data_IF_605843368217
#
_entry.id   IF_605843368217
#
_cell.length_a   1.000
_cell.length_b   1.000
_cell.length_c   1.000
_cell.angle_alpha   90.00
_cell.angle_beta   90.00
_cell.angle_gamma   90.00
#
_symmetry.space_group_name_H-M   'P 1'
#
loop_
_entity.id
_entity.type
_entity.pdbx_description
1 polymer ?
#
# COMPACT_ATOMS: atom_id res chain seq x y z
N UNK A 1 -29.87 22.55 26.01
CA UNK A 1 -30.56 21.64 24.84
C UNK A 1 -30.54 21.18 24.04
N UNK A 2 -31.04 20.31 22.75
CA UNK A 2 -30.57 20.89 21.74
C UNK A 2 -32.16 21.09 20.91
N UNK A 3 -32.30 21.51 20.28
CA UNK A 3 -33.36 22.22 19.46
C UNK A 3 -34.02 20.98 18.73
N UNK A 4 -35.02 20.70 18.24
CA UNK A 4 -35.44 20.08 16.91
C UNK A 4 -34.87 20.59 15.91
N UNK A 5 -34.64 22.11 15.62
CA UNK A 5 -34.35 22.55 14.30
C UNK A 5 -32.74 21.73 14.23
N UNK A 6 -32.06 21.79 15.34
CA UNK A 6 -30.71 21.39 15.32
C UNK A 6 -30.38 19.73 15.00
N UNK A 7 -31.37 19.36 15.67
CA UNK A 7 -30.89 17.12 15.67
C UNK A 7 -31.52 17.32 14.43
N UNK A 8 -32.53 17.78 13.34
CA UNK A 8 -33.10 17.50 11.80
C UNK A 8 -32.07 18.20 11.08
N UNK A 9 -30.90 19.09 11.44
CA UNK A 9 -29.84 19.53 10.43
C UNK A 9 -28.88 18.23 11.18
N UNK A 10 -28.84 18.07 11.83
CA UNK A 10 -27.62 17.21 12.12
C UNK A 10 -27.85 15.64 11.49
N UNK A 11 -29.40 14.94 11.83
CA UNK A 11 -29.43 14.12 11.03
C UNK A 11 -29.33 14.08 9.72
N UNK A 12 -29.84 15.39 8.73
CA UNK A 12 -29.71 15.20 7.34
C UNK A 12 -28.07 15.21 6.97
N UNK A 13 -27.23 16.23 7.78
CA UNK A 13 -25.46 15.69 7.76
C UNK A 13 -25.41 14.16 8.24
N UNK A 14 -25.51 13.70 8.98
CA UNK A 14 -24.97 12.70 9.00
C UNK A 14 -25.69 11.42 7.99
N UNK A 15 -27.12 11.61 7.74
CA UNK A 15 -27.68 10.96 6.24
C UNK A 15 -27.13 11.14 5.31
N UNK A 16 -26.55 12.37 5.10
CA UNK A 16 -25.31 12.30 3.97
C UNK A 16 -24.08 12.17 3.72
N UNK A 17 -23.30 11.95 4.89
CA UNK A 17 -22.01 11.02 5.31
C UNK A 17 -22.43 9.99 4.88
N UNK A 18 -23.40 8.83 5.66
CA UNK A 18 -23.37 7.51 5.14
C UNK A 18 -23.70 7.08 3.88
N UNK A 19 -24.39 7.92 2.97
CA UNK A 19 -24.43 7.79 1.51
C UNK A 19 -23.06 7.93 1.03
N UNK A 20 -22.55 8.88 1.54
CA UNK A 20 -20.90 9.25 1.09
C UNK A 20 -20.35 8.11 1.44
N UNK A 21 -20.17 7.69 2.61
CA UNK A 21 -19.07 6.25 3.04
C UNK A 21 -19.53 4.88 2.10
N UNK A 22 -21.02 4.97 2.02
CA UNK A 22 -21.24 3.90 1.42
C UNK A 22 -21.11 3.73 -0.05
N UNK A 23 -20.94 4.86 -1.15
CA UNK A 23 -20.74 5.22 -2.23
C UNK A 23 -19.35 5.18 -2.55
N UNK A 24 -18.18 5.56 -1.51
CA UNK A 24 -16.59 5.44 -1.39
C UNK A 24 -16.07 3.74 -1.25
N UNK A 25 -17.22 3.38 -0.27
CA UNK A 25 -17.03 1.89 0.17
C UNK A 25 -16.90 1.00 -1.84
N UNK A 26 -18.30 1.29 -2.56
CA UNK A 26 -18.63 0.55 -3.04
C UNK A 26 -17.49 1.07 -4.69
N UNK A 27 -16.71 2.11 -4.94
CA UNK A 27 -15.96 2.76 -5.49
C UNK A 27 -14.76 1.69 -5.25
N UNK A 28 -14.29 1.77 -4.12
CA UNK A 28 -13.03 1.56 -3.83
C UNK A 28 -12.89 -0.29 -3.97
N UNK A 29 -14.34 -0.95 -3.65
CA UNK A 29 -14.35 -2.58 -3.65
C UNK A 29 -14.06 -2.91 -5.43
N UNK A 30 -14.74 -1.69 -6.19
CA UNK A 30 -14.39 -2.26 -7.71
C UNK A 30 -12.76 -1.80 -8.11
N UNK A 31 -11.86 -1.05 -7.48
CA UNK A 31 -11.14 -0.82 -7.52
C UNK A 31 -9.69 -1.87 -7.22
N UNK A 32 -10.14 -2.72 -6.08
CA UNK A 32 -9.66 -3.65 -5.48
C UNK A 32 -9.59 -4.94 -6.37
N UNK A 33 -11.18 -5.08 -6.87
CA UNK A 33 -10.97 -6.21 -7.97
C UNK A 33 -10.46 -6.01 -9.07
N UNK A 34 -10.25 -4.76 -9.80
CA UNK A 34 -9.61 -3.94 -10.88
C UNK A 34 -8.04 -4.29 -10.37
N UNK A 35 -7.68 -4.10 -9.43
CA UNK A 35 -5.77 -4.29 -9.30
C UNK A 35 -5.97 -5.97 -8.86
N UNK A 36 -6.81 -6.89 -8.16
CA UNK A 36 -6.35 -8.28 -8.01
C UNK A 36 -6.93 -8.99 -9.34
N UNK A 37 -7.44 -8.53 -10.84
CA UNK A 37 -7.16 -8.70 -11.96
C UNK A 37 -5.93 -8.78 -12.57
N UNK A 38 -5.22 -6.81 -12.13
CA UNK A 38 -3.94 -7.47 -12.51
C UNK A 38 -2.60 -7.90 -12.22
N UNK A 39 -3.00 -8.01 -10.93
CA UNK A 39 -2.03 -8.89 -10.33
C UNK A 39 -2.33 -10.54 -11.03
N UNK A 40 -3.42 -11.24 -11.00
CA UNK A 40 -3.75 -12.25 -11.76
C UNK A 40 -3.23 -12.63 -13.08
N UNK A 41 -3.14 -11.56 -13.73
CA UNK A 41 -2.77 -11.12 -15.24
C UNK A 41 -0.79 -11.16 -15.02
N UNK A 42 -0.25 -10.95 -13.98
CA UNK A 42 1.24 -10.54 -13.76
C UNK A 42 1.71 -11.75 -12.99
N UNK A 43 1.00 -12.29 -12.79
CA UNK A 43 1.58 -13.68 -12.17
C UNK A 43 2.18 -14.61 -13.08
N UNK A 44 1.07 -15.02 -14.10
CA UNK A 44 2.09 -16.25 -15.13
C UNK A 44 3.50 -15.76 -15.69
N UNK A 45 3.66 -14.20 -16.08
CA UNK A 45 4.81 -13.69 -16.65
C UNK A 45 5.53 -13.98 -15.33
N UNK A 46 5.83 -13.53 -14.23
CA UNK A 46 6.54 -13.38 -12.90
C UNK A 46 6.59 -14.77 -12.61
N UNK A 47 5.77 -15.84 -12.42
CA UNK A 47 6.33 -17.70 -12.49
C UNK A 47 7.00 -17.57 -13.16
N UNK A 48 7.04 -17.60 -14.58
CA UNK A 48 7.77 -17.92 -15.72
C UNK A 48 9.09 -17.61 -15.54
N UNK A 49 9.37 -16.20 -15.06
CA UNK A 49 10.55 -15.61 -14.56
C UNK A 49 11.00 -16.36 -13.85
N UNK A 50 10.34 -16.11 -12.53
CA UNK A 50 10.89 -17.11 -11.49
C UNK A 50 11.77 -18.54 -11.65
N UNK A 51 10.94 -19.32 -12.13
CA UNK A 51 11.00 -20.56 -13.24
C UNK A 51 12.46 -20.72 -13.73
N UNK A 52 12.37 -19.72 -14.81
CA UNK A 52 13.60 -19.41 -15.19
C UNK A 52 14.79 -19.18 -14.32
N UNK A 53 15.03 -18.28 -13.20
CA UNK A 53 15.54 -18.20 -12.27
C UNK A 53 16.39 -19.42 -11.74
N UNK A 54 15.04 -19.95 -11.44
CA UNK A 54 15.34 -21.23 -10.18
C UNK A 54 15.82 -22.44 -11.13
N UNK A 55 15.92 -22.47 -12.49
CA UNK A 55 16.49 -23.46 -13.32
C UNK A 55 18.10 -22.99 -13.95
N UNK A 56 18.29 -21.79 -14.15
CA UNK A 56 19.32 -21.15 -13.75
C UNK A 56 20.19 -21.60 -13.03
N UNK A 57 19.97 -21.34 -11.65
CA UNK A 57 20.53 -20.73 -10.34
C UNK A 57 20.74 -22.85 -9.25
N UNK A 58 19.58 -23.82 -10.18
CA UNK A 58 19.74 -24.90 -10.59
C UNK A 58 21.35 -25.98 -10.67
N UNK A 59 21.68 -24.78 -11.87
CA UNK A 59 23.13 -25.42 -12.75
C UNK A 59 24.59 -25.57 -11.57
N UNK A 60 23.99 -24.94 -10.83
CA UNK A 60 25.56 -24.58 -9.59
C UNK A 60 26.69 -23.61 -10.43
N UNK A 61 26.42 -22.79 -11.08
CA UNK A 61 27.41 -21.78 -12.54
C UNK A 61 27.18 -20.32 -11.48
N UNK A 62 28.80 -20.54 -10.99
CA UNK A 62 28.70 -18.55 -10.79
C UNK A 62 28.28 -17.59 -11.91
N UNK A 63 27.27 -16.79 -11.28
CA UNK A 63 27.07 -16.14 -12.59
C UNK A 63 27.61 -14.38 -12.06
N UNK A 64 27.82 -14.28 -13.36
CA UNK A 64 28.62 -12.53 -12.97
C UNK A 64 27.88 -11.57 -13.39
N UNK A 65 26.89 -10.75 -12.61
CA UNK A 65 26.41 -9.69 -12.61
C UNK A 65 26.60 -8.66 -11.93
N UNK A 66 26.29 -7.62 -12.24
CA UNK A 66 26.81 -6.24 -11.85
C UNK A 66 25.73 -6.28 -10.70
N UNK A 67 24.21 -6.58 -10.94
CA UNK A 67 23.23 -6.61 -9.74
C UNK A 67 22.86 -7.64 -8.46
N UNK A 68 23.56 -8.08 -8.91
CA UNK A 68 23.78 -9.75 -7.77
C UNK A 68 25.22 -9.07 -6.73
N UNK A 69 25.86 -8.65 -7.07
CA UNK A 69 27.41 -7.92 -6.29
C UNK A 69 26.97 -7.48 -4.92
N UNK A 70 27.45 -7.95 -3.89
CA UNK A 70 27.70 -7.41 -2.40
C UNK A 70 28.54 -6.67 -2.28
N UNK A 71 28.43 -5.66 -1.82
CA UNK A 71 29.02 -4.73 -1.44
C UNK A 71 29.20 -4.53 0.00
N UNK A 72 29.91 -3.27 0.43
CA UNK A 72 29.62 -2.94 1.74
C UNK A 72 28.60 -1.77 1.63
N UNK A 73 28.00 -1.78 2.58
CA UNK A 73 26.46 -0.84 2.57
C UNK A 73 27.10 0.49 3.17
N UNK A 74 26.78 1.08 2.36
CA UNK A 74 27.27 3.34 2.76
C UNK A 74 26.26 4.38 2.78
N UNK A 75 25.55 3.91 1.47
CA UNK A 75 24.51 4.26 0.77
C UNK A 75 22.87 2.96 0.30
N UNK A 76 22.20 3.38 1.30
CA UNK A 76 20.81 2.39 1.10
C UNK A 76 19.34 3.34 0.73
N UNK A 77 19.17 2.66 -0.12
CA UNK A 77 17.71 3.53 -1.03
C UNK A 77 16.57 2.72 -0.38
N UNK A 78 15.58 3.44 0.07
CA UNK A 78 14.07 2.59 0.87
C UNK A 78 13.37 3.50 -0.72
N UNK A 79 12.63 2.83 -1.48
CA UNK A 79 11.44 3.24 -1.96
C UNK A 79 10.12 2.80 -0.87
N UNK A 80 9.39 3.80 -0.50
CA UNK A 80 8.34 3.43 0.50
C UNK A 80 6.95 3.73 -0.67
N UNK A 81 6.20 2.98 -0.55
CA UNK A 81 5.01 3.01 -0.90
C UNK A 81 4.05 3.11 -0.26
N UNK A 82 2.99 4.40 -0.63
CA UNK A 82 1.93 4.40 0.42
C UNK A 82 0.95 4.95 -0.47
N UNK A 83 0.16 5.76 -0.31
CA UNK A 83 -1.24 6.27 -0.75
C UNK A 83 -0.91 7.84 -1.10
N UNK A 84 -1.91 8.51 -1.68
CA UNK A 84 -2.08 9.76 -2.55
C UNK A 84 -3.53 10.45 -1.78
N UNK A 85 -4.33 9.49 -1.71
CA UNK A 85 -5.93 9.77 -1.13
C UNK A 85 -5.94 9.49 0.28
N UNK A 86 -6.75 9.92 0.90
CA UNK A 86 -6.91 9.82 2.17
C UNK A 86 -8.21 9.06 2.67
N UNK A 87 -8.68 8.81 3.92
CA UNK A 87 -9.58 7.70 4.13
C UNK A 87 -9.48 6.13 4.17
N UNK A 88 -8.34 5.73 3.99
CA UNK A 88 -7.66 4.81 4.18
C UNK A 88 -7.43 4.08 5.64
N UNK A 89 -8.01 4.60 6.56
CA UNK A 89 -7.94 4.56 7.72
C UNK A 89 -6.53 4.61 8.40
N UNK A 90 -6.02 3.39 9.37
CA UNK A 90 -4.67 3.52 9.65
C UNK A 90 -3.78 3.25 8.21
N UNK A 91 -3.76 2.85 7.44
CA UNK A 91 -2.58 3.11 6.21
C UNK A 91 -1.33 2.77 6.51
N UNK A 92 -1.62 4.66 5.99
CA UNK A 92 -0.22 5.48 5.90
C UNK A 92 0.60 5.25 7.29
N UNK A 93 -0.43 5.50 8.09
CA UNK A 93 0.23 5.19 9.45
C UNK A 93 1.19 3.88 9.83
N UNK A 94 0.54 2.84 9.41
CA UNK A 94 1.37 1.77 10.00
C UNK A 94 2.40 1.58 8.69
N UNK A 95 2.39 1.83 7.53
CA UNK A 95 3.24 1.86 6.56
C UNK A 95 4.46 3.19 7.44
N UNK A 96 4.51 3.87 7.46
CA UNK A 96 5.16 4.95 8.07
C UNK A 96 6.06 4.49 9.54
N UNK A 97 4.88 3.74 10.75
CA UNK A 97 5.74 3.32 11.71
C UNK A 97 7.01 1.94 11.16
N UNK A 98 6.39 1.21 9.85
CA UNK A 98 6.91 0.13 9.65
C UNK A 98 8.67 1.17 8.76
N UNK A 99 8.45 1.65 8.24
CA UNK A 99 9.78 2.38 7.48
C UNK A 99 10.31 2.81 8.29
N UNK A 100 10.00 3.14 9.55
CA UNK A 100 11.03 3.52 10.74
C UNK A 100 11.18 2.58 11.31
N UNK A 101 10.76 1.24 11.41
CA UNK A 101 11.61 0.05 12.00
C UNK A 101 12.87 -0.31 11.27
N UNK A 102 12.49 -0.12 9.51
CA UNK A 102 13.55 -1.00 8.55
C UNK A 102 14.40 0.17 8.43
N UNK A 103 14.30 1.61 8.82
CA UNK A 103 15.39 2.12 9.19
C UNK A 103 16.24 2.32 10.07
N UNK A 104 15.81 1.77 11.64
CA UNK A 104 16.63 1.69 12.59
C UNK A 104 17.18 0.24 12.17
N UNK A 105 16.68 -0.72 11.55
CA UNK A 105 17.30 -2.14 11.23
C UNK A 105 18.49 -2.19 10.63
N UNK A 106 18.30 -1.25 8.96
CA UNK A 106 19.26 -0.68 8.59
C UNK A 106 20.42 -0.47 9.15
N UNK A 107 20.15 0.99 9.97
CA UNK A 107 21.27 1.81 10.87
C UNK A 107 22.24 0.49 11.44
N UNK A 108 21.20 -0.58 12.62
CA UNK A 108 21.51 -1.13 13.15
C UNK A 108 22.64 -2.64 12.79
N UNK A 109 22.24 -2.75 11.53
CA UNK A 109 23.04 -3.68 10.97
C UNK A 109 24.20 -3.06 9.99
N UNK A 110 24.55 -1.79 9.44
CA UNK A 110 25.20 -1.24 8.52
C UNK A 110 25.90 0.29 9.45
N UNK A 111 26.69 0.00 9.52
CA UNK A 111 27.57 1.33 10.71
C UNK A 111 27.89 2.21 9.25
N UNK A 112 27.07 3.54 10.29
CA UNK A 112 27.68 4.73 9.61
C UNK A 112 26.88 4.63 7.91
N UNK A 113 25.44 4.18 7.63
CA UNK A 113 24.61 3.96 6.51
C UNK A 113 24.52 5.62 6.50
N UNK A 114 23.89 6.03 5.28
CA UNK A 114 23.19 7.39 4.93
C UNK A 114 22.15 6.66 3.93
N UNK A 115 20.90 6.89 4.66
CA UNK A 115 19.61 6.55 3.36
C UNK A 115 18.72 7.75 3.12
N UNK A 116 18.79 7.16 1.32
CA UNK A 116 17.78 7.97 0.65
C UNK A 116 16.50 7.31 1.19
N UNK A 117 15.54 7.99 1.19
CA UNK A 117 14.19 7.81 0.81
C UNK A 117 13.05 8.51 -0.20
N UNK A 118 12.86 7.50 -1.02
CA UNK A 118 11.49 7.47 -2.06
C UNK A 118 10.34 7.61 -1.54
N UNK A 119 9.59 8.23 -1.13
CA UNK A 119 8.29 8.43 -1.02
C UNK A 119 7.53 8.36 -2.12
N UNK A 120 6.78 6.91 -2.88
CA UNK A 120 5.71 7.10 -3.78
C UNK A 120 4.19 7.17 -2.90
N UNK A 121 3.69 8.43 -3.61
CA UNK A 121 2.26 8.85 -2.97
C UNK A 121 2.39 10.00 -2.01
N UNK A 122 1.48 10.93 -2.12
CA UNK A 122 1.69 12.24 -1.44
C UNK A 122 1.27 11.67 0.45
N UNK A 123 0.68 11.27 0.28
CA UNK A 123 0.05 11.27 2.07
C UNK A 123 1.35 10.56 3.07
N UNK A 124 2.14 9.67 2.30
CA UNK A 124 3.42 9.17 2.78
C UNK A 124 4.62 10.27 2.62
N UNK A 125 4.42 10.96 1.34
CA UNK A 125 5.93 12.36 1.08
C UNK A 125 5.56 13.21 2.44
N UNK A 126 4.37 13.35 2.40
CA UNK A 126 3.82 14.43 3.30
C UNK A 126 4.30 13.74 5.10
N UNK A 127 4.42 12.62 5.50
CA UNK A 127 4.63 12.12 6.58
C UNK A 127 6.22 12.05 6.70
N UNK A 128 7.12 11.78 5.36
CA UNK A 128 8.46 11.39 5.37
C UNK A 128 9.00 12.92 5.45
N UNK A 129 8.66 14.09 4.81
CA UNK A 129 9.41 15.26 5.01
C UNK A 129 9.52 16.09 6.71
N UNK A 130 8.36 14.95 7.61
CA UNK A 130 8.52 15.53 8.55
C UNK A 130 10.14 14.39 9.69
N UNK A 131 10.75 13.63 9.03
CA UNK A 131 11.81 12.99 9.62
C UNK A 131 13.03 13.95 9.54
N UNK A 132 12.86 14.34 10.70
CA UNK A 132 14.22 14.88 10.97
C UNK A 132 15.55 14.24 11.47
N UNK A 133 16.18 13.45 10.77
CA UNK A 133 16.98 12.45 11.07
C UNK A 133 18.71 12.87 10.26
N UNK A 134 19.59 13.23 10.82
CA UNK A 134 20.90 13.20 9.97
C UNK A 134 21.39 12.38 9.09
N UNK A 135 20.84 11.22 9.01
CA UNK A 135 22.05 10.07 8.23
C UNK A 135 20.61 10.06 7.27
N UNK A 136 19.15 10.22 7.15
CA UNK A 136 18.03 10.25 6.30
C UNK A 136 17.81 11.50 5.46
N UNK A 137 17.97 11.10 3.49
CA UNK A 137 17.85 12.32 3.23
C UNK A 137 16.12 11.92 2.26
N UNK A 138 15.30 12.61 2.13
CA UNK A 138 14.31 12.40 1.51
C UNK A 138 13.82 12.97 0.05
N UNK A 139 13.77 12.15 -0.75
CA UNK A 139 14.40 12.86 -2.34
C UNK A 139 13.00 12.42 -2.75
N UNK A 140 12.42 13.25 -4.03
CA UNK A 140 11.26 13.26 -4.34
C UNK A 140 11.51 11.95 -5.49
N UNK A 141 10.37 10.86 -5.98
CA UNK A 141 11.06 9.46 -6.71
C UNK A 141 10.69 10.26 -8.31
N UNK A 142 10.48 11.39 -8.54
CA UNK A 142 10.34 11.82 -9.72
C UNK A 142 9.05 12.23 -10.67
N UNK A 143 8.64 12.82 -11.41
CA UNK A 143 7.38 13.25 -11.88
C UNK A 143 6.78 12.17 -12.31
N UNK A 144 5.42 12.15 -12.03
CA UNK A 144 4.34 10.66 -12.11
C UNK A 144 4.89 9.79 -11.68
N UNK A 145 5.86 9.43 -10.54
CA UNK A 145 5.90 8.27 -9.44
C UNK A 145 5.10 8.75 -8.55
N UNK A 146 3.66 8.20 -8.48
CA UNK A 146 2.80 8.52 -7.40
C UNK A 146 2.45 6.92 -7.12
N UNK A 147 0.81 6.86 -6.21
CA UNK A 147 0.43 5.71 -6.16
C UNK A 147 -0.08 5.02 -7.13
N UNK A 148 -0.56 5.97 -8.22
CA UNK A 148 -1.08 5.35 -9.44
C UNK A 148 -0.47 5.43 -11.00
N UNK A 149 0.35 5.25 -10.46
CA UNK A 149 2.00 5.43 -11.44
C UNK A 149 1.63 4.07 -12.84
N UNK A 150 1.61 4.81 -13.84
CA UNK A 150 1.34 3.42 -14.94
C UNK A 150 2.83 2.74 -15.07
N UNK A 151 2.57 1.30 -15.97
CA UNK A 151 3.45 0.43 -15.91
C UNK A 151 5.01 0.98 -16.59
N UNK A 152 4.75 1.82 -17.71
CA UNK A 152 6.17 2.49 -17.94
C UNK A 152 6.62 3.24 -16.88
N UNK A 153 6.17 4.20 -15.87
CA UNK A 153 6.32 5.03 -14.91
C UNK A 153 7.45 3.98 -14.06
N UNK A 154 6.85 3.12 -13.98
CA UNK A 154 7.48 1.83 -12.85
C UNK A 154 8.50 1.46 -13.54
N UNK A 155 8.79 1.11 -15.08
CA UNK A 155 10.09 0.82 -15.32
C UNK A 155 10.90 1.73 -15.49
N UNK A 156 10.62 2.91 -15.40
CA UNK A 156 11.49 4.18 -15.87
C UNK A 156 11.99 4.01 -14.57
N UNK A 157 11.11 4.33 -13.45
CA UNK A 157 11.36 4.54 -12.32
C UNK A 157 12.70 3.20 -11.45
N UNK A 158 12.16 2.10 -11.73
CA UNK A 158 13.20 0.71 -11.73
C UNK A 158 14.10 1.19 -12.35
N UNK A 159 14.46 1.45 -13.54
CA UNK A 159 15.58 1.48 -14.25
C UNK A 159 16.53 2.83 -13.76
N UNK A 160 16.09 3.60 -13.37
CA UNK A 160 16.68 4.72 -12.35
C UNK A 160 17.42 4.07 -11.48
N UNK A 161 16.49 3.20 -10.19
CA UNK A 161 17.21 2.81 -9.07
C UNK A 161 18.21 1.77 -9.87
N UNK A 162 17.89 0.77 -10.66
CA UNK A 162 18.88 -0.14 -11.09
C UNK A 162 20.46 0.65 -11.79
N UNK A 163 20.16 1.61 -12.43
CA UNK A 163 21.22 3.01 -13.06
C UNK A 163 21.89 3.01 -11.53
N UNK A 164 21.37 3.59 -10.52
CA UNK A 164 22.50 3.93 -9.38
C UNK A 164 22.74 3.07 -8.68
N UNK A 165 22.42 1.85 -8.87
CA UNK A 165 23.19 0.70 -8.00
C UNK A 165 24.14 -0.04 -8.53
N UNK A 166 24.17 0.16 -10.02
CA UNK A 166 25.50 -0.01 -10.88
C UNK A 166 26.47 0.70 -11.31
N UNK A 167 26.14 2.12 -10.62
CA UNK A 167 26.82 3.62 -10.64
C UNK A 167 28.10 3.53 -9.20
N UNK A 168 26.98 2.69 -8.03
CA UNK A 168 27.41 2.60 -6.60
C UNK A 168 27.09 3.76 -6.18
N UNK A 169 25.86 4.16 -6.82
CA UNK A 169 24.93 5.48 -6.10
C UNK A 169 24.36 5.46 -4.71
N UNK A 170 24.27 3.60 -5.08
CA UNK A 170 22.88 3.05 -4.20
C UNK A 170 23.76 1.52 -3.77
N UNK A 171 24.08 1.10 -2.61
CA UNK A 171 24.71 -0.05 -2.15
C UNK A 171 23.65 -1.03 -1.64
N UNK A 172 22.73 -0.84 -1.33
CA UNK A 172 21.37 -1.37 -0.74
C UNK A 172 19.82 -0.86 -1.45
N UNK A 173 19.21 -1.57 -2.21
CA UNK A 173 17.62 -0.87 -2.43
C UNK A 173 16.88 -1.61 -1.94
N UNK A 174 16.06 -1.23 -1.01
CA UNK A 174 15.04 -1.74 -0.56
C UNK A 174 13.64 -1.01 -0.63
N UNK A 175 12.86 -1.91 -0.85
CA UNK A 175 10.97 -1.92 -1.06
C UNK A 175 10.59 -2.08 0.34
N UNK A 176 9.85 -1.03 0.52
CA UNK A 176 8.85 -1.09 1.98
C UNK A 176 7.31 -0.63 0.95
N UNK A 177 6.52 -2.07 1.30
CA UNK A 177 5.02 -1.89 0.98
C UNK A 177 3.93 -2.47 1.40
N UNK A 178 2.57 -2.04 1.80
CA UNK A 178 1.35 -3.27 1.88
C UNK A 178 1.51 -4.50 1.03
N UNK A 179 1.67 -5.46 1.64
CA UNK A 179 1.28 -7.00 0.93
C UNK A 179 -0.37 -6.93 0.89
N UNK A 180 -0.90 -7.24 -0.19
CA UNK A 180 -2.27 -7.72 -0.38
C UNK A 180 -2.37 -9.08 -0.21
N UNK A 181 -3.31 -9.66 1.27
CA UNK A 181 -3.48 -11.18 1.55
C UNK A 181 -4.70 -11.14 1.00
N UNK A 182 -5.82 -10.41 1.79
CA UNK A 182 -7.41 -10.67 1.53
C UNK A 182 -7.74 -8.81 1.53
N UNK A 183 -9.08 -8.54 1.51
CA UNK A 183 -9.66 -7.39 1.87
C UNK A 183 -9.34 -6.91 3.13
N UNK A 184 -9.54 -7.86 4.54
CA UNK A 184 -9.57 -7.84 5.52
C UNK A 184 -7.61 -7.78 5.87
N UNK A 185 -6.98 -8.31 5.33
CA UNK A 185 -5.63 -8.79 5.78
C UNK A 185 -4.39 -8.17 4.94
N UNK A 186 -4.03 -6.63 5.32
CA UNK A 186 -2.85 -6.19 4.62
C UNK A 186 -1.58 -6.53 5.68
N UNK A 187 -0.59 -6.61 5.71
CA UNK A 187 0.41 -6.15 5.79
C UNK A 187 1.92 -5.63 5.69
N UNK A 188 2.58 -4.74 6.18
CA UNK A 188 3.82 -4.15 5.56
C UNK A 188 4.90 -5.26 5.43
N UNK A 189 5.53 -5.26 4.28
CA UNK A 189 6.79 -6.22 3.63
C UNK A 189 7.91 -5.10 3.29
N UNK A 190 8.91 -5.02 3.63
CA UNK A 190 10.34 -4.79 3.46
C UNK A 190 10.88 -6.25 2.02
N UNK A 191 11.04 -5.54 0.81
CA UNK A 191 11.46 -6.64 -0.10
C UNK A 191 12.98 -6.12 -0.67
N UNK A 192 14.17 -6.84 -0.61
CA UNK A 192 15.47 -6.45 -1.15
C UNK A 192 14.98 -6.32 -2.66
N UNK A 193 15.43 -4.73 -3.31
CA UNK A 193 15.62 -5.32 -4.93
C UNK A 193 16.71 -5.24 -5.20
N UNK A 194 17.29 -4.45 -4.84
CA UNK A 194 19.43 -5.10 -5.04
C UNK A 194 20.25 -4.74 -3.79
N UNK A 195 21.34 -5.50 -3.81
CA UNK A 195 21.46 -6.59 -4.63
C UNK A 195 20.53 -7.71 -4.78
N UNK A 196 20.17 -8.30 -5.73
CA UNK A 196 19.38 -9.32 -5.90
C UNK A 196 19.55 -10.53 -5.39
N UNK A 197 19.06 -11.27 -4.50
CA UNK A 197 19.76 -12.56 -4.02
C UNK A 197 18.86 -13.08 -4.54
N UNK A 198 20.10 -14.39 -5.15
CA UNK A 198 19.29 -15.70 -6.26
C UNK A 198 18.77 -16.37 -5.71
N UNK A 199 18.30 -16.75 -4.41
CA UNK A 199 17.45 -17.16 -3.23
C UNK A 199 16.00 -16.69 -3.94
N UNK A 200 15.68 -17.57 -4.74
CA UNK A 200 14.44 -18.16 -5.29
C UNK A 200 12.98 -17.84 -3.80
N UNK A 201 12.73 -16.90 -3.21
CA UNK A 201 11.90 -17.53 -2.08
C UNK A 201 10.87 -18.42 -2.66
N UNK A 202 10.81 -19.43 -2.86
CA UNK A 202 9.39 -19.68 -2.81
C UNK A 202 8.32 -19.81 -1.94
N UNK A 203 7.51 -18.25 -2.13
CA UNK A 203 6.24 -17.99 -1.42
C UNK A 203 5.38 -18.26 -1.66
N UNK A 204 5.03 -19.61 -2.02
CA UNK A 204 3.63 -20.52 -2.21
C UNK A 204 3.99 -21.76 -2.03
N UNK A 205 4.23 -22.95 -1.15
CA UNK A 205 4.46 -23.65 -0.69
C UNK A 205 4.01 -25.22 -1.38
N UNK A 206 4.05 -25.23 -3.19
CA UNK A 206 4.32 -26.31 -3.31
C UNK A 206 5.59 -26.38 -4.33
N UNK A 207 6.60 -26.71 -3.52
CA UNK A 207 7.42 -27.61 -3.97
C UNK A 207 7.74 -28.19 -5.21
N UNK A 208 7.58 -27.68 -6.55
CA UNK A 208 7.43 -28.18 -7.93
C UNK A 208 8.24 -29.36 -7.78
N UNK A 209 7.95 -30.56 -7.30
CA UNK A 209 9.06 -31.93 -7.74
C UNK A 209 9.79 -31.25 -9.18
N UNK A 210 10.64 -31.13 -8.67
CA UNK A 210 11.70 -31.58 -10.06
C UNK A 210 11.09 -32.81 -11.49
N UNK A 211 10.65 -31.40 -12.26
CA UNK A 211 10.33 -31.76 -13.33
C UNK A 211 11.93 -31.96 -13.95
N UNK A 212 12.19 -33.51 -14.03
CA UNK A 212 13.89 -33.96 -14.61
C UNK A 212 14.25 -33.23 -16.00
N UNK A 213 13.67 -32.06 -16.24
CA UNK A 213 13.97 -31.45 -17.50
C UNK A 213 15.22 -31.06 -17.75
N UNK A 214 15.93 -31.60 -18.53
CA UNK A 214 17.16 -31.08 -19.25
C UNK A 214 17.06 -30.03 -19.61
N UNK A 215 17.47 -28.97 -19.69
CA UNK A 215 17.21 -27.44 -20.31
C UNK A 215 18.64 -27.23 -21.01
N UNK A 216 18.42 -27.04 -22.38
CA UNK A 216 19.46 -26.71 -23.16
C UNK A 216 19.51 -25.21 -23.09
N UNK A 217 20.69 -24.42 -22.98
CA UNK A 217 20.52 -23.15 -22.58
C UNK A 217 21.30 -22.35 -23.56
N UNK A 218 20.79 -21.18 -24.53
CA UNK A 218 21.73 -20.95 -25.89
C UNK A 218 20.86 -19.50 -26.11
N UNK A 219 22.05 -18.44 -26.21
CA UNK A 219 23.93 -18.96 -25.99
C UNK A 219 24.41 -19.50 -25.19
N UNK A 220 24.21 -18.93 -23.88
CA UNK A 220 24.76 -19.90 -22.62
C UNK A 220 24.05 -18.98 -21.34
N UNK A 221 24.33 -19.96 -20.58
CA UNK A 221 23.61 -19.93 -19.12
C UNK A 221 23.50 -18.18 -18.46
N UNK A 222 24.92 -17.86 -18.62
CA UNK A 222 25.37 -16.27 -18.22
C UNK A 222 24.55 -15.18 -18.53
N UNK A 223 24.71 -15.14 -20.42
CA UNK A 223 23.78 -14.18 -20.83
C UNK A 223 22.82 -14.35 -20.90
N UNK A 224 21.99 -15.52 -20.51
CA UNK A 224 20.04 -15.83 -20.21
C UNK A 224 20.01 -14.92 -19.10
N UNK A 225 21.21 -15.12 -18.24
CA UNK A 225 20.93 -14.93 -16.72
C UNK A 225 20.80 -13.01 -16.56
N UNK A 226 21.79 -12.76 -17.27
CA UNK A 226 21.88 -11.32 -17.58
C UNK A 226 20.74 -10.39 -18.31
N UNK A 227 20.03 -11.37 -18.63
CA UNK A 227 19.05 -10.53 -19.65
C UNK A 227 17.72 -10.57 -18.69
N UNK A 228 17.76 -12.16 -18.05
CA UNK A 228 16.65 -12.15 -17.71
C UNK A 228 16.38 -11.41 -16.09
N UNK A 229 17.39 -11.14 -15.04
CA UNK A 229 17.98 -10.15 -14.04
C UNK A 229 17.23 -9.10 -14.21
N UNK A 230 17.22 -8.06 -15.25
CA UNK A 230 16.28 -6.95 -15.14
C UNK A 230 15.13 -7.08 -15.32
N UNK A 231 14.27 -8.20 -15.76
CA UNK A 231 13.00 -8.70 -16.15
C UNK A 231 12.42 -9.14 -14.49
N UNK A 232 12.79 -9.71 -13.90
CA UNK A 232 13.04 -10.20 -12.38
C UNK A 232 12.51 -9.03 -11.85
N UNK A 233 13.70 -7.92 -11.70
CA UNK A 233 13.45 -6.84 -10.96
C UNK A 233 12.19 -5.84 -11.25
N UNK A 234 12.10 -5.90 -12.49
CA UNK A 234 10.38 -5.48 -13.24
C UNK A 234 9.84 -5.87 -13.04
N UNK A 235 9.17 -7.06 -13.30
CA UNK A 235 7.81 -7.61 -12.52
C UNK A 235 7.97 -7.59 -11.26
N UNK A 236 8.73 -7.84 -10.30
CA UNK A 236 8.35 -7.60 -8.75
C UNK A 236 8.17 -5.98 -8.79
N UNK A 237 9.32 -4.99 -9.08
CA UNK A 237 8.55 -3.87 -9.02
C UNK A 237 6.82 -3.28 -9.45
N UNK A 238 6.60 -4.09 -10.42
CA UNK A 238 5.16 -3.66 -10.63
C UNK A 238 4.66 -4.87 -9.95
N UNK A 239 4.54 -5.71 -9.44
CA UNK A 239 3.78 -6.78 -8.84
C UNK A 239 3.86 -5.94 -7.09
N UNK A 240 4.66 -5.18 -6.46
CA UNK A 240 4.82 -4.52 -5.47
C UNK A 240 3.99 -3.30 -5.41
N UNK A 241 3.89 -2.55 -7.08
CA UNK A 241 3.01 -1.66 -7.09
C UNK A 241 1.39 -2.27 -7.06
N UNK A 242 1.20 -3.04 -7.59
CA UNK A 242 0.27 -3.47 -7.97
C UNK A 242 -1.30 -3.42 -6.08
N UNK A 243 -0.10 -5.08 -5.60
CA UNK A 243 -0.11 -4.91 -4.47
C UNK A 243 -0.24 -3.80 -2.99
N UNK A 244 0.58 -3.07 -3.28
CA UNK A 244 0.29 -1.61 -2.42
C UNK A 244 -1.19 -1.17 -2.91
N UNK A 245 -1.16 -0.79 -4.18
CA UNK A 245 -2.55 0.41 -4.79
C UNK A 245 -4.10 -0.90 -4.24
N UNK A 246 -3.89 -2.47 -4.66
CA UNK A 246 -4.80 -3.11 -3.72
C UNK A 246 -5.15 -3.28 -2.25
N UNK A 247 -3.88 -3.16 -1.75
CA UNK A 247 -4.06 -2.91 0.11
C UNK A 247 -4.48 -1.81 0.02
N UNK A 248 -3.97 -0.20 -0.34
CA UNK A 248 -4.58 0.76 -0.01
C UNK A 248 -6.28 0.84 -0.65
N UNK A 249 -7.03 0.08 -1.27
CA UNK A 249 -8.01 0.63 -1.65
C UNK A 249 -8.59 -0.50 -0.77
N UNK A 250 -8.12 -1.79 -0.37
CA UNK A 250 -8.74 -2.76 0.78
C UNK A 250 -8.89 -2.19 1.79
N UNK A 251 -8.03 -1.29 2.50
CA UNK A 251 -7.85 -0.63 3.62
C UNK A 251 -8.99 0.54 3.60
N UNK A 252 -9.26 1.06 2.42
CA UNK A 252 -10.39 2.02 2.80
C UNK A 252 -11.70 1.60 2.23
N UNK A 253 -12.07 0.41 1.67
CA UNK A 253 -13.26 -0.24 1.56
C UNK A 253 -13.45 -0.78 3.25
N UNK A 254 -12.37 -1.15 3.96
CA UNK A 254 -12.37 -1.48 5.25
C UNK A 254 -13.14 -0.17 6.56
N UNK A 255 -12.39 0.83 6.05
CA UNK A 255 -12.62 2.31 6.78
C UNK A 255 -13.51 2.48 6.51
N UNK A 256 -14.41 2.65 5.01
CA UNK A 256 -16.11 3.15 4.65
C UNK A 256 -16.96 2.58 5.42
N UNK A 257 -16.44 0.58 5.60
CA UNK A 257 -17.35 0.08 6.24
C UNK A 257 -17.59 0.22 7.59
N UNK A 258 -16.86 0.57 8.11
CA UNK A 258 -16.89 0.67 9.43
C UNK A 258 -17.57 2.32 9.80
N UNK A 259 -17.46 3.71 8.99
CA UNK A 259 -17.50 4.76 9.12
C UNK A 259 -19.38 4.61 8.83
N UNK A 260 -19.89 3.96 7.73
CA UNK A 260 -21.17 3.90 7.58
C UNK A 260 -21.81 3.13 8.05
N UNK A 261 -21.16 1.93 8.94
CA UNK A 261 -22.23 1.48 9.70
C UNK A 261 -22.39 2.17 11.29
N UNK A 262 -21.32 2.64 11.34
CA UNK A 262 -21.46 3.91 12.67
C UNK A 262 -21.90 5.36 12.17
N UNK A 263 -22.22 5.66 11.06
CA UNK A 263 -23.19 6.47 10.89
C UNK A 263 -24.70 6.48 10.83
N UNK A 264 -24.73 5.00 10.74
CA UNK A 264 -26.72 4.00 10.48
C UNK A 264 -26.53 4.05 12.00
N UNK A 265 -25.79 3.73 12.87
CA UNK A 265 -25.99 3.59 14.40
C UNK A 265 -26.76 5.02 14.69
N UNK A 266 -25.66 5.79 14.49
CA UNK A 266 -25.83 7.00 15.12
C UNK A 266 -27.37 8.16 14.70
N UNK A 267 -27.69 7.72 13.21
CA UNK A 267 -28.63 8.15 12.66
C UNK A 267 -29.96 7.58 13.35
N UNK A 268 -29.78 6.27 13.80
CA UNK A 268 -30.82 5.28 14.54
C UNK A 268 -31.44 6.13 16.14
N UNK A 269 -30.53 6.54 16.49
CA UNK A 269 -30.23 7.25 17.72
C UNK A 269 -30.64 8.14 17.97
N UNK A 270 -30.04 9.23 16.79
CA UNK A 270 -30.75 10.75 16.25
C UNK A 270 -32.20 10.75 15.97
N UNK A 271 -32.60 9.75 15.65
CA UNK A 271 -34.06 9.67 15.04
C UNK A 271 -35.20 9.14 15.91
N UNK A 272 -34.72 8.42 17.02
CA UNK A 272 -35.50 8.11 18.55
C UNK A 272 -34.99 9.89 19.38
N UNK A 273 -33.79 10.18 19.12
CA UNK A 273 -34.33 11.00 20.17
C UNK A 273 -34.76 12.37 19.50
N UNK A 274 -34.83 12.79 18.35
CA UNK A 274 -35.98 14.17 17.72
C UNK A 274 -37.65 13.18 17.63
N UNK A 275 -37.98 12.04 17.45
CA UNK A 275 -38.93 11.80 17.95
C UNK A 275 -39.52 12.17 19.55
N UNK A 276 -38.14 11.65 20.06
CA UNK A 276 -39.32 11.93 21.85
C UNK A 276 -39.05 13.49 21.66
N UNK A 277 -37.84 13.92 21.52
CA UNK A 277 -38.00 15.54 21.61
C UNK A 277 -39.84 15.97 20.81
N UNK A 278 -39.96 15.56 19.69
CA UNK A 278 -41.14 16.01 18.72
C UNK A 278 -42.25 16.04 20.18
N UNK A 279 -42.29 14.61 20.60
CA UNK A 279 -43.89 14.06 21.53
C UNK A 279 -43.77 15.46 22.49
N UNK A 280 -42.03 15.67 23.28
CA UNK A 280 -42.40 16.33 24.09
C UNK A 280 -43.15 17.69 23.94
N UNK A 281 -42.52 18.23 22.69
CA UNK A 281 -42.62 19.34 22.50
C UNK A 281 -44.64 19.62 21.93
N UNK A 282 -45.26 18.33 21.33
CA UNK A 282 -46.64 18.60 21.10
C UNK A 282 -47.18 18.40 22.53
N UNK A 283 -46.66 17.40 23.09
CA UNK A 283 -47.35 17.56 24.55
C UNK A 283 -47.14 19.04 25.37
N UNK A 284 -46.20 19.38 25.39
CA UNK A 284 -45.92 20.81 26.31
C UNK A 284 -46.84 21.65 25.69
N UNK A 285 -47.12 22.00 24.48
CA UNK A 285 -48.05 22.50 23.50
C UNK A 285 -49.69 22.36 23.51
N UNK A 286 -49.98 21.35 23.68
CA UNK A 286 -51.39 21.08 24.33
C UNK A 286 -51.08 21.08 25.54
N UNK A 287 -50.62 21.33 26.70
CA UNK A 287 -51.04 21.52 27.97
C UNK A 287 -50.86 22.83 28.44
N UNK A 288 -49.87 24.20 27.43
CA UNK A 288 -49.89 25.27 27.79
C UNK A 288 -51.43 25.61 26.85
N UNK A 289 -52.02 25.19 25.74
CA UNK A 289 -53.34 25.31 25.05
C UNK A 289 -54.46 25.17 26.30
N UNK A 290 -54.25 23.87 26.85
CA UNK A 290 -55.86 23.44 27.70
C UNK A 290 -55.33 24.47 29.07
N UNK A 291 -53.92 24.63 29.57
CA UNK A 291 -54.14 25.48 30.65
C UNK A 291 -54.46 26.91 30.38
N UNK A 292 -54.61 27.70 29.30
CA UNK A 292 -54.76 28.91 29.13
C UNK A 292 -56.27 29.10 28.76
N UNK A 293 -57.07 27.64 28.56
CA UNK A 293 -58.84 27.79 28.74
C UNK A 293 -59.28 27.57 29.88
N UNK A 294 -58.48 27.48 31.08
CA UNK A 294 -59.24 27.35 32.30
C UNK A 294 -58.96 28.47 33.19
N UNK A 295 -58.04 30.03 32.77
CA UNK A 295 -57.67 31.08 32.96
C UNK A 295 -59.27 32.04 32.66
N UNK A 296 -60.39 31.67 32.29
CA UNK A 296 -61.27 32.71 31.45
C UNK A 296 -62.57 32.48 32.67
#
# INVERSE_FOLDING_TARGET
MATLKALRLRIGSVSSSEKITGAMKMISSAKVHKNEMELKRLLPFRNQVDSIMAHLLATGLEFNSPLIVKREVKHAAIVVFGSDDGLCGAYNINIFKYLLTQIREIRDKYHNVEITVFPVGKKIANATKKLDLPFVNVQHPGEGVDSKMLPEKVSEFTEGLRAGFIEGTYDLVQTVYMRFYSMSRQRPLTETLFPVSPEVKSEGGEEKKDDNKFYLFEPDPDSIFNEVLPMFVLSTMQEITIENRASEQAARVMAMQSANDNAKKLLEELQLEYNKLRQQAITTELLDILGGQTEK
#
